data_IF_273126466027
#
_entry.id   IF_273126466027
#
_cell.length_a   1.000
_cell.length_b   1.000
_cell.length_c   1.000
_cell.angle_alpha   90.00
_cell.angle_beta   90.00
_cell.angle_gamma   90.00
#
_symmetry.space_group_name_H-M   'P 1'
#
loop_
_entity.id
_entity.type
_entity.pdbx_description
1 polymer ?
#
# COMPACT_ATOMS: atom_id res chain seq x y z
N UNK A 1 -3.20 15.60 12.05
CA UNK A 1 -2.50 14.82 11.07
C UNK A 1 -1.84 13.75 11.54
N UNK A 2 -1.59 12.49 10.68
CA UNK A 2 -0.70 11.40 11.35
C UNK A 2 0.81 11.36 11.73
N UNK A 3 0.75 10.35 12.61
CA UNK A 3 2.04 10.54 12.86
C UNK A 3 2.27 8.76 13.54
N UNK A 4 3.55 8.98 13.76
CA UNK A 4 4.24 7.47 14.15
C UNK A 4 3.60 6.83 15.05
N UNK A 5 2.46 7.75 16.40
CA UNK A 5 1.77 6.56 17.20
C UNK A 5 0.25 6.04 16.52
N UNK A 6 0.09 6.96 15.57
CA UNK A 6 -0.92 6.83 14.74
C UNK A 6 -0.80 5.48 13.58
N UNK A 7 -0.01 5.45 12.86
CA UNK A 7 0.61 4.21 12.32
C UNK A 7 0.95 2.90 13.15
N UNK A 8 1.24 3.12 14.62
CA UNK A 8 1.53 2.38 15.57
C UNK A 8 0.12 1.13 16.26
N UNK A 9 -0.94 2.32 16.07
CA UNK A 9 -2.06 2.09 16.38
C UNK A 9 -2.93 1.14 15.15
N UNK A 10 -2.54 1.49 14.64
CA UNK A 10 -2.77 0.50 12.94
C UNK A 10 -2.93 -0.63 12.87
N UNK A 11 -1.45 -0.50 13.44
CA UNK A 11 -1.19 -1.86 13.10
C UNK A 11 -1.51 -3.33 14.14
N UNK A 12 -2.20 -4.35 13.73
CA UNK A 12 -2.60 -5.49 14.48
C UNK A 12 -1.52 -6.28 14.46
N UNK A 13 -0.85 -6.81 13.98
CA UNK A 13 0.45 -7.48 14.45
C UNK A 13 1.76 -6.85 14.85
N UNK A 14 2.61 -7.52 14.64
CA UNK A 14 4.32 -7.28 15.02
C UNK A 14 4.86 -6.32 14.05
N UNK A 15 4.24 -6.57 12.54
CA UNK A 15 4.43 -5.39 11.40
C UNK A 15 3.25 -4.85 11.03
N UNK A 16 3.40 -3.19 10.34
CA UNK A 16 2.14 -3.16 9.57
C UNK A 16 1.97 -3.55 8.16
N UNK A 17 0.74 -3.78 7.74
CA UNK A 17 0.37 -4.27 6.89
C UNK A 17 1.00 -3.98 5.53
N UNK A 18 1.13 -4.94 4.62
CA UNK A 18 2.51 -4.80 3.21
C UNK A 18 2.15 -3.69 2.52
N UNK A 19 1.15 -3.04 2.18
CA UNK A 19 1.19 -2.03 1.64
C UNK A 19 0.27 -1.18 2.08
N UNK A 20 0.84 0.43 1.96
CA UNK A 20 -0.21 1.65 2.19
C UNK A 20 0.28 2.12 0.83
N UNK A 21 -1.09 3.15 0.47
CA UNK A 21 -0.94 3.80 -0.92
C UNK A 21 -1.67 5.52 -0.21
N UNK A 22 -1.14 6.35 -0.97
CA UNK A 22 -0.74 7.48 -0.11
C UNK A 22 -0.17 8.53 -1.31
N UNK A 23 -1.30 9.88 -1.48
CA UNK A 23 -0.93 10.80 -2.20
C UNK A 23 0.25 11.78 -2.51
N UNK A 24 1.02 11.29 -1.00
CA UNK A 24 2.15 11.96 -0.76
C UNK A 24 3.21 11.18 0.26
N UNK A 25 4.76 11.31 -0.45
CA UNK A 25 6.15 10.83 0.06
C UNK A 25 5.69 10.44 1.54
N UNK A 26 5.07 11.30 2.47
CA UNK A 26 5.12 11.36 3.73
C UNK A 26 6.34 11.96 4.07
N UNK A 27 6.98 11.82 5.23
CA UNK A 27 8.10 12.91 5.90
C UNK A 27 8.83 12.09 7.08
N UNK A 28 9.88 11.62 6.67
CA UNK A 28 10.70 10.51 7.81
C UNK A 28 10.68 11.18 9.37
N UNK A 29 9.99 10.73 9.88
CA UNK A 29 10.18 10.67 11.73
C UNK A 29 10.50 9.62 12.21
N UNK A 30 11.56 9.75 13.00
CA UNK A 30 11.99 8.63 13.71
C UNK A 30 12.93 7.79 13.09
N UNK A 31 13.09 7.59 11.78
CA UNK A 31 13.32 6.68 10.99
C UNK A 31 12.41 5.90 9.99
N UNK A 32 11.12 6.29 10.51
CA UNK A 32 9.98 5.43 9.69
C UNK A 32 9.15 7.13 9.33
N UNK A 33 8.99 6.43 7.74
CA UNK A 33 8.31 7.21 6.83
C UNK A 33 7.19 6.91 7.52
N UNK A 34 6.30 8.47 7.17
CA UNK A 34 4.43 8.23 7.62
C UNK A 34 3.91 9.44 6.77
N UNK A 35 3.25 9.25 6.42
CA UNK A 35 2.24 9.93 5.24
C UNK A 35 2.06 11.11 5.82
N UNK A 36 1.25 11.95 5.05
CA UNK A 36 1.10 13.66 5.70
C UNK A 36 -0.87 13.53 5.31
N UNK A 37 -1.07 14.02 6.50
CA UNK A 37 -2.63 14.28 6.33
C UNK A 37 -3.06 12.75 7.13
N UNK A 38 -4.40 12.94 6.60
CA UNK A 38 -5.27 11.84 7.61
C UNK A 38 -6.20 10.49 6.71
N UNK A 39 -6.09 9.45 7.10
CA UNK A 39 -6.41 8.29 6.61
C UNK A 39 -8.14 8.21 6.24
N UNK A 40 -8.26 7.87 5.36
CA UNK A 40 -9.93 7.37 4.78
C UNK A 40 -10.70 6.86 6.10
N UNK A 41 -11.69 7.53 6.07
CA UNK A 41 -12.36 7.15 7.66
C UNK A 41 -11.52 7.77 8.66
N UNK A 42 -10.90 8.56 8.48
CA UNK A 42 -10.49 9.15 10.41
C UNK A 42 -11.82 10.09 10.74
N UNK A 43 -11.69 9.69 12.17
CA UNK A 43 -12.67 11.04 12.72
C UNK A 43 -11.76 12.13 13.16
N UNK A 44 -12.15 12.95 12.42
CA UNK A 44 -10.98 14.48 12.82
C UNK A 44 -12.00 15.65 12.38
N UNK A 45 -12.00 16.73 12.96
CA UNK A 45 -12.39 18.11 12.60
C UNK A 45 -11.39 18.81 11.52
N UNK A 46 -10.90 18.23 10.98
CA UNK A 46 -9.75 18.53 10.08
C UNK A 46 -11.48 19.05 8.39
N UNK A 47 -11.07 20.17 7.81
CA UNK A 47 -12.10 20.14 6.84
C UNK A 47 -11.57 21.04 5.66
N UNK A 48 -9.70 20.85 5.62
CA UNK A 48 -9.10 20.63 4.44
C UNK A 48 -9.11 20.17 3.48
N UNK A 49 -9.68 20.07 2.59
CA UNK A 49 -9.16 18.92 1.28
C UNK A 49 -7.93 17.90 0.92
N UNK A 50 -6.72 19.51 1.22
CA UNK A 50 -5.37 18.64 0.85
C UNK A 50 -4.91 18.27 2.06
N UNK A 51 -5.51 17.60 3.07
CA UNK A 51 -5.42 16.79 4.12
C UNK A 51 -5.95 16.15 4.53
N UNK A 52 -7.76 15.88 4.00
CA UNK A 52 -8.10 14.81 4.09
C UNK A 52 -8.12 13.45 3.20
N UNK A 53 -8.25 12.54 3.61
CA UNK A 53 -8.64 11.27 2.89
C UNK A 53 -7.10 10.93 1.89
N UNK A 54 -5.98 11.31 2.33
CA UNK A 54 -4.65 11.34 1.86
C UNK A 54 -4.13 10.23 1.65
N UNK A 55 -4.17 8.72 2.20
CA UNK A 55 -4.00 7.83 2.26
C UNK A 55 -4.85 6.77 2.61
N UNK A 56 -4.68 5.62 2.45
CA UNK A 56 -5.26 4.18 2.31
C UNK A 56 -4.28 3.22 3.21
N UNK A 57 -4.82 2.56 4.41
CA UNK A 57 -3.78 1.24 4.71
C UNK A 57 -5.08 -0.29 4.15
N UNK A 58 -4.14 -0.77 3.34
CA UNK A 58 -4.54 -2.00 2.50
C UNK A 58 -4.41 -2.99 3.70
N UNK A 59 -5.78 -4.18 3.46
CA UNK A 59 -5.21 -5.25 4.36
C UNK A 59 -5.01 -6.10 3.60
N UNK A 60 -4.08 -7.54 4.57
CA UNK A 60 -3.51 -8.25 4.35
C UNK A 60 -4.75 -9.49 4.14
N UNK A 61 -6.07 -9.35 4.35
CA UNK A 61 -6.76 -10.59 5.09
C UNK A 61 -6.55 -11.17 3.30
N UNK A 62 -6.02 -12.35 3.18
CA UNK A 62 -6.04 -13.19 2.23
C UNK A 62 -5.55 -12.42 0.90
N UNK A 63 -4.63 -11.83 1.02
CA UNK A 63 -3.49 -11.42 0.36
C UNK A 63 -2.68 -12.24 -0.27
N UNK A 64 -2.21 -12.32 -1.78
CA UNK A 64 -1.36 -13.22 -2.77
C UNK A 64 -0.33 -12.66 -2.01
N UNK A 65 1.40 -13.52 -2.56
CA UNK A 65 2.43 -12.92 -2.47
C UNK A 65 2.29 -11.15 -3.46
N UNK A 66 3.08 -10.53 -3.00
CA UNK A 66 4.11 -9.04 -3.59
C UNK A 66 4.41 -9.68 -5.15
N UNK A 67 4.46 -9.62 -6.21
CA UNK A 67 5.36 -9.95 -6.97
C UNK A 67 6.07 -8.59 -7.56
N UNK A 68 7.73 -8.93 -7.91
CA UNK A 68 8.20 -8.03 -8.23
C UNK A 68 8.74 -8.12 -9.43
N UNK A 69 8.89 -7.26 -10.80
CA UNK A 69 9.08 -7.81 -11.93
C UNK A 69 10.01 -6.31 -12.38
N UNK A 70 11.19 -6.41 -12.47
CA UNK A 70 12.08 -5.40 -13.04
C UNK A 70 12.23 -5.41 -14.71
N UNK A 71 11.57 -4.43 -15.27
CA UNK A 71 11.63 -4.18 -16.61
C UNK A 71 12.42 -3.59 -17.31
N UNK A 72 13.77 -4.21 -18.14
CA UNK A 72 14.33 -3.08 -18.71
C UNK A 72 13.72 -2.85 -19.73
N UNK A 73 13.65 -1.38 -20.19
CA UNK A 73 13.44 -0.63 -21.42
C UNK A 73 14.75 -0.30 -22.32
N UNK A 74 14.82 -1.03 -23.26
CA UNK A 74 15.84 -0.92 -24.33
C UNK A 74 15.71 -0.93 -26.03
N UNK A 75 16.17 -0.22 -26.25
CA UNK A 75 15.57 -0.12 -28.33
C UNK A 75 16.96 -0.94 -28.70
N UNK A 76 16.51 -2.21 -29.60
CA UNK A 76 17.25 -2.75 -30.17
C UNK A 76 17.32 -2.53 -31.46
N UNK A 77 18.49 -2.03 -32.43
CA UNK A 77 18.55 -2.37 -34.01
C UNK A 77 19.77 -2.96 -34.61
N UNK A 78 19.41 -3.39 -35.53
CA UNK A 78 20.35 -4.19 -36.26
C UNK A 78 21.18 -3.18 -37.21
N UNK A 79 22.67 -3.45 -37.24
CA UNK A 79 23.30 -2.22 -38.03
C UNK A 79 23.45 -2.74 -39.11
N UNK A 80 24.01 -1.84 -39.85
CA UNK A 80 24.61 -2.57 -41.76
C UNK A 80 25.31 -3.23 -41.27
N UNK A 81 26.38 -4.00 -40.43
CA UNK A 81 27.51 -4.85 -40.65
C UNK A 81 27.08 -6.30 -39.96
N UNK A 82 25.14 -6.24 -39.68
CA UNK A 82 24.78 -7.25 -39.45
C UNK A 82 24.79 -7.77 -38.14
N UNK A 83 25.26 -6.79 -36.98
CA UNK A 83 25.28 -6.96 -35.65
C UNK A 83 24.33 -6.57 -35.24
N UNK A 84 23.88 -7.28 -34.09
CA UNK A 84 22.22 -6.51 -33.19
C UNK A 84 23.45 -5.11 -32.27
N UNK A 85 23.04 -3.77 -31.98
CA UNK A 85 23.18 -2.98 -31.08
C UNK A 85 21.58 -2.99 -30.21
N UNK A 86 21.28 -2.93 -28.88
CA UNK A 86 21.21 -2.64 -27.99
C UNK A 86 21.20 -1.12 -27.22
N UNK A 87 20.44 -0.40 -26.65
CA UNK A 87 20.62 0.45 -25.95
C UNK A 87 19.55 0.78 -24.88
N UNK A 88 20.12 0.84 -23.52
CA UNK A 88 19.72 1.11 -22.30
C UNK A 88 18.98 1.92 -22.12
N UNK A 89 17.94 2.03 -22.09
CA UNK A 89 17.30 3.54 -21.78
C UNK A 89 17.00 3.85 -20.17
N UNK A 90 15.81 2.90 -19.78
CA UNK A 90 15.39 3.05 -18.46
C UNK A 90 15.47 1.21 -17.88
N UNK A 91 15.11 1.11 -16.79
CA UNK A 91 14.53 -0.09 -15.69
C UNK A 91 13.57 0.80 -14.88
N UNK A 92 11.90 -0.35 -14.92
CA UNK A 92 10.76 0.36 -14.16
C UNK A 92 10.96 -0.97 -13.50
N UNK A 93 9.95 -1.17 -12.60
CA UNK A 93 9.68 -1.96 -11.55
C UNK A 93 8.13 -1.74 -11.84
N UNK A 94 7.22 -3.30 -12.09
CA UNK A 94 6.17 -4.03 -12.05
C UNK A 94 6.00 -4.40 -10.76
N UNK A 95 4.98 -4.39 -10.59
CA UNK A 95 4.50 -4.81 -8.80
C UNK A 95 3.06 -5.28 -8.70
N UNK A 96 2.68 -6.41 -8.82
CA UNK A 96 1.44 -7.60 -8.75
C UNK A 96 1.12 -7.98 -7.63
N UNK A 97 0.10 -7.75 -7.35
CA UNK A 97 -0.60 -8.79 -6.25
C UNK A 97 -2.18 -8.41 -6.08
N UNK A 98 -2.63 -9.70 -5.30
CA UNK A 98 -4.11 -9.69 -5.46
C UNK A 98 -4.84 -9.88 -4.14
N UNK A 99 -5.86 -10.59 -3.38
CA UNK A 99 -6.39 -10.79 -2.38
C UNK A 99 -7.87 -12.03 -3.28
N UNK A 100 -7.89 -12.77 -2.32
CA UNK A 100 -8.91 -13.94 -2.51
C UNK A 100 -10.10 -13.61 -1.00
N UNK A 101 -11.04 -13.51 -1.95
CA UNK A 101 -12.33 -13.33 -0.26
C UNK A 101 -12.38 -12.25 -0.14
N UNK A 102 -11.50 -11.56 -0.40
CA UNK A 102 -11.48 -9.81 0.54
C UNK A 102 -12.60 -9.81 1.00
N UNK A 103 -13.14 -9.16 2.31
CA UNK A 103 -14.30 -8.25 2.51
C UNK A 103 -14.41 -6.94 1.93
N UNK A 104 -15.75 -6.19 1.42
CA UNK A 104 -16.04 -5.62 0.64
C UNK A 104 -15.83 -4.28 1.42
N UNK A 105 -16.09 -3.81 2.84
CA UNK A 105 -15.69 -3.51 3.69
C UNK A 105 -14.73 -3.80 5.18
N UNK A 106 -13.99 -2.97 5.84
CA UNK A 106 -13.15 -3.19 6.81
C UNK A 106 -14.10 -3.51 8.06
N UNK A 107 -15.36 -2.91 8.30
CA UNK A 107 -15.72 -2.55 9.42
C UNK A 107 -17.44 -1.82 8.80
N UNK A 108 -18.12 -2.63 10.20
CA UNK A 108 -19.43 -2.41 10.17
C UNK A 108 -20.31 -1.33 9.30
N UNK A 109 -19.53 -0.24 10.10
CA UNK A 109 -19.90 1.18 9.60
C UNK A 109 -18.44 1.70 9.56
N UNK A 110 -18.12 3.18 9.12
CA UNK A 110 -17.76 3.93 9.12
C UNK A 110 -16.29 3.63 10.11
N UNK A 111 -15.03 3.47 9.91
CA UNK A 111 -14.08 2.70 10.48
C UNK A 111 -13.78 3.64 11.35
N UNK A 112 -14.03 5.38 11.58
CA UNK A 112 -13.95 6.40 12.75
C UNK A 112 -12.70 6.22 13.16
N UNK A 113 -11.67 6.17 12.90
CA UNK A 113 -10.03 6.02 13.31
C UNK A 113 -10.08 7.18 14.13
N UNK A 114 -9.39 7.19 15.07
CA UNK A 114 -9.05 7.63 16.31
C UNK A 114 -7.93 8.71 15.70
N UNK A 115 -8.16 10.31 15.47
CA UNK A 115 -7.15 11.28 15.36
C UNK A 115 -5.44 10.71 15.41
N UNK A 116 -5.67 10.49 17.03
CA UNK A 116 -4.02 10.19 17.72
C UNK A 116 -3.65 8.95 17.49
N UNK A 117 -4.55 7.92 18.00
CA UNK A 117 -4.39 6.75 18.29
C UNK A 117 -4.22 5.87 16.30
N UNK A 118 -5.26 6.27 15.61
CA UNK A 118 -5.10 5.46 14.60
C UNK A 118 -6.27 4.05 14.82
N UNK A 119 -6.55 3.48 16.19
CA UNK A 119 -7.65 3.08 16.36
C UNK A 119 -9.08 2.91 15.86
N UNK A 120 -9.84 2.52 15.41
CA UNK A 120 -11.44 2.60 15.36
C UNK A 120 -11.80 1.75 16.69
N UNK A 121 -12.75 2.72 16.83
CA UNK A 121 -13.97 1.45 18.00
C UNK A 121 -14.50 0.34 17.41
N UNK A 122 -13.96 -0.01 16.43
CA UNK A 122 -14.43 -1.61 15.99
C UNK A 122 -13.75 -2.48 16.46
N UNK A 123 -12.30 -1.82 16.54
CA UNK A 123 -11.02 -2.82 16.28
C UNK A 123 -11.38 -4.31 17.82
N UNK A 124 -10.81 -5.53 16.83
CA UNK A 124 -10.62 -6.57 17.49
C UNK A 124 -12.25 -6.74 18.20
N UNK A 125 -13.32 -6.35 17.69
CA UNK A 125 -14.88 -6.94 18.18
C UNK A 125 -15.52 -7.46 16.93
N UNK A 126 -16.74 -8.06 17.23
CA UNK A 126 -17.46 -8.63 15.75
C UNK A 126 -18.18 -7.84 14.72
N UNK A 127 -17.45 -6.39 14.77
CA UNK A 127 -17.93 -5.68 13.63
C UNK A 127 -17.04 -5.47 12.71
N UNK A 128 -15.71 -5.80 13.15
CA UNK A 128 -14.46 -5.78 12.54
C UNK A 128 -14.87 -7.26 10.96
N UNK A 129 -14.09 -6.82 10.03
CA UNK A 129 -14.49 -8.06 9.07
C UNK A 129 -13.09 -8.58 8.47
N UNK A 130 -12.13 -7.53 8.14
CA UNK A 130 -10.76 -7.64 7.78
C UNK A 130 -9.97 -8.25 9.09
N UNK A 131 -9.20 -9.33 8.51
CA UNK A 131 -8.35 -9.73 9.96
C UNK A 131 -7.58 -8.96 10.62
N UNK A 132 -7.42 -7.40 9.93
CA UNK A 132 -6.33 -6.37 10.53
C UNK A 132 -6.70 -5.30 10.64
N UNK A 133 -7.98 -5.21 10.26
CA UNK A 133 -8.45 -3.36 10.39
C UNK A 133 -8.01 -3.14 9.25
N UNK A 134 -7.44 -3.50 8.08
CA UNK A 134 -7.16 -2.57 6.49
C UNK A 134 -8.21 -2.45 5.71
N UNK A 135 -7.90 -1.91 4.50
CA UNK A 135 -9.17 -1.20 3.73
C UNK A 135 -9.50 -2.71 2.66
N UNK A 136 -10.92 -2.79 2.84
CA UNK A 136 -11.95 -3.64 2.24
C UNK A 136 -11.39 -3.38 0.95
N UNK A 137 -12.40 -4.33 -0.17
CA UNK A 137 -12.58 -3.82 -1.29
C UNK A 137 -13.07 -2.64 -2.25
N UNK A 138 -14.23 -2.48 -1.63
CA UNK A 138 -14.93 -0.97 -1.68
C UNK A 138 -13.65 0.31 -1.64
N UNK A 139 -13.50 0.38 -0.54
CA UNK A 139 -12.03 1.17 -0.43
C UNK A 139 -10.88 1.49 -1.51
N UNK A 140 -10.26 0.18 -1.66
CA UNK A 140 -9.78 -0.17 -2.79
C UNK A 140 -9.97 0.14 -4.29
N UNK A 141 -11.36 0.08 -4.44
CA UNK A 141 -12.18 0.59 -5.44
C UNK A 141 -12.23 1.72 -5.91
N UNK A 142 -12.78 2.74 -4.30
CA UNK A 142 -12.87 3.99 -4.65
C UNK A 142 -11.50 4.44 -4.66
N UNK A 143 -10.57 4.11 -3.84
CA UNK A 143 -9.01 4.93 -4.73
C UNK A 143 -8.75 4.30 -5.41
N UNK A 144 -8.96 3.33 -6.26
CA UNK A 144 -8.56 3.35 -8.03
C UNK A 144 -9.29 4.45 -8.87
N UNK A 145 -10.61 4.46 -8.20
CA UNK A 145 -11.41 5.04 -9.26
C UNK A 145 -11.09 6.85 -9.38
N UNK A 146 -10.81 7.04 -8.15
CA UNK A 146 -10.45 8.85 -7.54
C UNK A 146 -9.03 9.49 -8.09
N UNK A 147 -7.87 7.99 -7.89
CA UNK A 147 -6.38 7.88 -8.07
C UNK A 147 -6.26 7.69 -9.47
N UNK A 148 -6.60 8.69 -10.44
CA UNK A 148 -6.15 8.43 -11.84
C UNK A 148 -4.50 8.95 -12.43
N UNK A 149 -3.71 9.45 -11.45
CA UNK A 149 -2.62 10.14 -11.27
C UNK A 149 -1.54 9.17 -10.94
N UNK A 150 -0.21 9.27 -10.81
CA UNK A 150 0.85 9.08 -9.95
C UNK A 150 0.49 9.07 -8.67
N UNK A 151 0.81 8.06 -7.61
CA UNK A 151 0.57 7.87 -6.34
C UNK A 151 1.58 7.45 -5.70
N UNK A 152 1.64 7.40 -4.24
CA UNK A 152 2.72 7.03 -3.39
C UNK A 152 2.26 5.51 -3.05
N UNK A 153 3.32 4.37 -3.29
CA UNK A 153 3.01 3.15 -2.43
C UNK A 153 4.35 2.61 -1.18
N UNK A 154 3.79 2.93 -0.39
CA UNK A 154 4.71 2.19 1.03
C UNK A 154 4.94 0.45 1.48
N UNK A 155 5.49 -0.09 1.36
CA UNK A 155 6.14 -1.23 1.45
C UNK A 155 6.43 -1.58 2.70
N UNK A 156 5.98 -2.67 3.11
CA UNK A 156 6.31 -3.47 4.38
C UNK A 156 6.71 -4.71 3.87
N UNK A 157 8.05 -5.02 3.35
CA UNK A 157 8.82 -6.22 3.62
C UNK A 157 10.12 -6.36 4.01
N UNK A 158 10.91 -7.60 3.98
CA UNK A 158 12.04 -7.37 4.67
C UNK A 158 13.00 -7.66 3.19
N UNK A 159 13.83 -6.33 3.48
CA UNK A 159 14.90 -5.93 2.49
C UNK A 159 16.02 -4.85 2.70
N UNK A 160 16.57 -6.22 3.65
CA UNK A 160 18.18 -5.80 4.38
C UNK A 160 19.11 -4.72 3.59
N UNK A 161 19.39 -5.34 2.29
CA UNK A 161 20.32 -4.85 1.33
C UNK A 161 20.22 -3.27 1.35
N UNK A 162 19.20 -2.66 1.43
CA UNK A 162 18.41 -1.18 1.38
C UNK A 162 18.99 -0.10 2.58
N UNK A 163 19.10 -1.12 3.61
CA UNK A 163 19.53 -0.77 4.84
C UNK A 163 21.22 -0.59 5.39
N UNK A 164 21.75 -0.50 3.94
CA UNK A 164 23.23 -0.28 4.55
C UNK A 164 24.15 0.67 5.22
N UNK A 165 24.74 0.39 6.16
CA UNK A 165 25.74 1.88 6.81
C UNK A 165 27.08 1.88 6.21
N UNK A 166 27.50 2.76 5.78
CA UNK A 166 28.46 2.56 5.10
C UNK A 166 29.27 2.09 3.48
N UNK A 167 28.17 1.66 3.07
CA UNK A 167 28.03 0.61 2.32
C UNK A 167 27.69 -0.99 2.70
N UNK A 168 28.51 -0.98 3.68
CA UNK A 168 28.12 -2.31 4.27
C UNK A 168 26.49 -2.68 5.00
N UNK A 169 26.57 -3.88 5.24
CA UNK A 169 25.58 -5.08 5.80
C UNK A 169 25.82 -5.11 6.75
N UNK A 170 25.14 -4.17 7.83
CA UNK A 170 25.37 -4.05 9.56
C UNK A 170 24.01 -5.03 10.21
N UNK A 171 24.64 -5.07 11.49
CA UNK A 171 23.46 -5.84 12.12
C UNK A 171 22.04 -4.89 12.66
N UNK A 172 22.24 -3.88 12.39
CA UNK A 172 21.71 -2.84 12.39
C UNK A 172 20.26 -2.58 11.41
N UNK A 173 20.73 -3.13 9.80
CA UNK A 173 20.41 -3.16 8.72
C UNK A 173 19.36 -4.37 8.94
N UNK A 174 19.00 -5.33 9.87
CA UNK A 174 17.94 -6.27 9.84
C UNK A 174 16.74 -5.85 10.69
N UNK A 175 17.12 -4.29 11.09
CA UNK A 175 16.37 -3.80 12.50
C UNK A 175 15.08 -2.95 11.93
N UNK A 176 14.56 -3.56 10.45
CA UNK A 176 13.56 -2.61 9.74
C UNK A 176 12.48 -3.60 9.67
N UNK A 177 11.96 -4.12 10.22
CA UNK A 177 10.68 -5.13 9.91
C UNK A 177 9.31 -4.45 10.23
N UNK A 178 9.74 -3.56 11.41
CA UNK A 178 8.28 -2.87 11.92
C UNK A 178 8.04 -1.24 11.77
N UNK A 179 8.26 -0.99 10.41
CA UNK A 179 8.28 0.05 9.58
C UNK A 179 7.89 -0.20 8.12
N UNK A 180 7.34 0.55 7.51
CA UNK A 180 7.50 0.99 6.02
C UNK A 180 8.42 1.03 5.01
N UNK A 181 9.05 -0.06 4.53
CA UNK A 181 10.96 0.50 4.45
C UNK A 181 11.07 0.59 2.91
N UNK A 182 10.37 0.79 2.36
CA UNK A 182 10.09 1.16 0.87
C UNK A 182 9.48 1.91 -0.03
N UNK A 183 9.72 3.14 -0.20
CA UNK A 183 8.38 4.12 -0.94
C UNK A 183 8.59 4.62 -2.44
N UNK A 184 7.69 3.95 -3.02
CA UNK A 184 7.59 3.61 -4.57
C UNK A 184 6.86 4.97 -4.94
N UNK A 185 7.10 5.65 -6.35
CA UNK A 185 5.90 6.06 -6.74
C UNK A 185 5.34 5.19 -8.22
N UNK A 186 3.91 4.97 -7.94
CA UNK A 186 3.66 4.12 -8.81
C UNK A 186 2.37 4.69 -9.68
N UNK A 187 1.75 3.66 -10.59
CA UNK A 187 0.53 4.57 -11.34
C UNK A 187 0.05 3.09 -11.44
N UNK A 188 -1.73 2.60 -11.46
CA UNK A 188 -2.34 1.36 -11.69
C UNK A 188 -1.81 1.50 -13.44
N UNK A 189 -1.34 0.27 -14.17
CA UNK A 189 -1.16 -0.35 -15.22
C UNK A 189 -2.46 -1.39 -15.18
N UNK A 190 -3.28 -1.80 -14.05
CA UNK A 190 -4.24 -2.73 -14.70
C UNK A 190 -4.74 -3.00 -13.20
N UNK A 191 -6.53 -3.08 -12.88
CA UNK A 191 -6.87 -3.52 -12.03
C UNK A 191 -8.43 -3.84 -12.30
N UNK A 192 -8.08 -5.25 -11.82
CA UNK A 192 -9.66 -6.25 -11.73
C UNK A 192 -10.25 -6.66 -10.60
N UNK A 193 -11.45 -6.69 -10.40
CA UNK A 193 -12.66 -7.10 -9.00
C UNK A 193 -13.60 -7.97 -9.87
N UNK A 194 -13.68 -9.15 -9.15
CA UNK A 194 -14.87 -9.65 -9.06
C UNK A 194 -15.57 -9.91 -7.72
N UNK A 195 -17.04 -9.81 -7.62
CA UNK A 195 -18.14 -10.35 -6.42
C UNK A 195 -18.22 -12.00 -6.10
N UNK A 196 -17.65 -12.18 -5.48
CA UNK A 196 -17.55 -13.39 -5.47
C UNK A 196 -18.50 -14.85 -4.52
N UNK A 197 -18.87 -14.16 -3.47
CA UNK A 197 -20.15 -13.90 -2.39
C UNK A 197 -20.58 -13.01 -1.87
N UNK A 198 -21.80 -13.10 -1.98
CA UNK A 198 -22.67 -12.35 -1.25
C UNK A 198 -22.59 -12.43 -0.07
N UNK A 199 -22.79 -11.10 1.19
CA UNK A 199 -23.36 -11.48 2.52
C UNK A 199 -24.85 -11.92 2.56
N UNK A 200 -25.34 -12.02 3.36
CA UNK A 200 -26.81 -11.82 3.91
C UNK A 200 -27.24 -10.47 4.61
N UNK A 201 -26.53 -10.12 5.62
CA UNK A 201 -26.74 -8.68 5.79
C UNK A 201 -25.71 -7.68 6.54
N UNK A 202 -24.61 -7.82 5.99
CA UNK A 202 -23.47 -8.01 5.89
C UNK A 202 -22.47 -7.36 5.15
N UNK A 203 -21.58 -7.81 4.72
CA UNK A 203 -20.27 -7.49 3.46
C UNK A 203 -20.31 -8.80 2.21
N UNK A 204 -19.73 -8.26 1.34
CA UNK A 204 -19.50 -9.36 0.03
C UNK A 204 -18.08 -9.40 0.49
N UNK A 205 -17.76 -10.97 -0.51
CA UNK A 205 -16.53 -11.47 -0.61
C UNK A 205 -15.89 -11.03 -1.89
N UNK A 206 -14.91 -10.09 -2.22
CA UNK A 206 -13.93 -9.88 -3.35
C UNK A 206 -12.96 -10.41 -3.74
N UNK A 207 -12.34 -10.82 -5.13
CA UNK A 207 -11.49 -10.92 -5.43
C UNK A 207 -11.38 -9.74 -6.08
N UNK A 208 -9.77 -9.30 -5.68
CA UNK A 208 -9.30 -8.09 -6.74
C UNK A 208 -7.75 -8.42 -7.10
N UNK A 209 -7.51 -8.11 -8.19
CA UNK A 209 -6.52 -8.32 -8.40
C UNK A 209 -5.24 -6.92 -9.27
N UNK A 210 -4.17 -6.32 -9.04
CA UNK A 210 -3.81 -4.77 -9.27
C UNK A 210 -2.28 -5.48 -10.11
N UNK A 211 -2.33 -4.39 -10.55
CA UNK A 211 -1.14 -4.62 -11.22
C UNK A 211 -0.13 -3.21 -10.91
N UNK A 212 0.60 -2.61 -10.27
CA UNK A 212 1.29 -1.60 -10.85
C UNK A 212 2.59 -1.28 -11.30
N UNK A 213 2.82 -0.22 -11.79
CA UNK A 213 4.24 0.28 -12.23
C UNK A 213 4.65 1.42 -11.91
N UNK A 214 5.80 1.47 -11.34
CA UNK A 214 6.92 2.60 -10.78
C UNK A 214 6.61 3.57 -12.51
N UNK A 215 6.99 5.17 -11.60
CA UNK A 215 6.45 6.16 -12.55
C UNK A 215 8.14 6.54 -12.87
#
# INVERSE_FOLDING_TARGET
MTTSAYLSGRKRYQRPQAVLWSENAGTLTGGLYVPNGYEVGANTAETDPDLLNQFIILSDHNRSELSFTPQRIEQRQRTINGRMRSYHIADKLQIQFSWNRLPSRAYYQVAAFNETTGISPYKNNTQEFTADGGAGGVAILDWYNNHTGPFWMYLAYDNYANFKEDGEVVNNSFGHLAQYNEIIQVYFADFNYSVVKRGGNNFDMWDISVTLEEV
#
